data_IF_967511575816
#
_entry.id   IF_967511575816
#
_cell.length_a   1.000
_cell.length_b   1.000
_cell.length_c   1.000
_cell.angle_alpha   90.00
_cell.angle_beta   90.00
_cell.angle_gamma   90.00
#
_symmetry.space_group_name_H-M   'P 1'
#
loop_
_entity.id
_entity.type
_entity.pdbx_description
1 polymer ?
#
# COMPACT_ATOMS: atom_id res chain seq x y z
N UNK A 1 2.73 1.00 20.87
CA UNK A 1 1.71 0.79 20.14
C UNK A 1 0.85 2.02 19.84
N UNK A 2 0.39 2.73 18.86
CA UNK A 2 -0.86 3.68 19.17
C UNK A 2 -1.88 2.83 17.91
N UNK A 3 -3.25 3.05 18.43
CA UNK A 3 -4.71 2.51 17.62
C UNK A 3 -5.22 3.49 17.29
N UNK A 4 -5.64 3.47 16.01
CA UNK A 4 -6.43 3.72 15.02
C UNK A 4 -7.62 3.15 14.40
N UNK A 5 -8.73 3.48 14.52
CA UNK A 5 -10.04 3.14 13.77
C UNK A 5 -10.62 3.91 13.20
N UNK A 6 -10.67 3.63 11.64
CA UNK A 6 -11.60 4.34 10.82
C UNK A 6 -12.50 3.88 10.12
N UNK A 7 -13.75 4.53 10.29
CA UNK A 7 -14.79 4.32 9.70
C UNK A 7 -15.67 5.16 8.60
N UNK A 8 -16.10 4.95 7.51
CA UNK A 8 -16.73 5.69 6.20
C UNK A 8 -17.79 5.34 6.49
N UNK A 9 -18.95 6.37 6.01
CA UNK A 9 -20.86 6.17 5.73
C UNK A 9 -20.81 5.97 4.72
N UNK A 10 -21.79 4.84 4.73
CA UNK A 10 -22.22 4.21 3.53
C UNK A 10 -23.03 5.12 2.25
N UNK A 11 -23.75 5.70 2.99
CA UNK A 11 -24.59 6.75 2.63
C UNK A 11 -24.37 7.58 1.56
N UNK A 12 -22.78 8.01 1.87
CA UNK A 12 -21.82 8.42 0.55
C UNK A 12 -21.59 7.97 -0.46
N UNK A 13 -20.70 8.72 -1.59
CA UNK A 13 -20.03 8.46 -2.79
C UNK A 13 -18.72 7.82 -2.21
N UNK A 14 -18.34 6.40 -2.37
CA UNK A 14 -17.36 5.63 -2.12
C UNK A 14 -16.23 6.56 -2.45
N UNK A 15 -16.24 7.81 -2.86
CA UNK A 15 -14.81 8.43 -3.51
C UNK A 15 -14.87 9.91 -2.60
N UNK A 16 -16.10 10.28 -2.18
CA UNK A 16 -16.01 10.97 -0.78
C UNK A 16 -15.83 10.17 0.52
N UNK A 17 -16.11 8.93 0.93
CA UNK A 17 -15.70 8.29 1.78
C UNK A 17 -14.45 7.96 1.56
N UNK A 18 -13.29 7.68 0.86
CA UNK A 18 -12.37 7.13 0.38
C UNK A 18 -11.39 9.00 1.07
N UNK A 19 -12.10 10.07 0.06
CA UNK A 19 -11.05 11.21 0.32
C UNK A 19 -11.22 11.68 2.43
N UNK A 20 -12.80 11.91 2.70
CA UNK A 20 -12.76 11.86 3.64
C UNK A 20 -11.86 10.87 5.03
N UNK A 21 -11.67 9.39 4.70
CA UNK A 21 -11.04 8.39 5.50
C UNK A 21 -9.55 9.21 5.66
N UNK A 22 -9.29 9.54 4.66
CA UNK A 22 -7.47 9.89 4.67
C UNK A 22 -7.75 11.44 6.05
N UNK A 23 -8.31 12.54 5.51
CA UNK A 23 -8.84 13.32 6.20
C UNK A 23 -8.87 13.08 7.55
N UNK A 24 -9.73 12.29 8.48
CA UNK A 24 -9.82 11.91 9.45
C UNK A 24 -9.12 11.22 10.03
N UNK A 25 -8.14 10.35 9.27
CA UNK A 25 -6.67 9.77 10.01
C UNK A 25 -5.57 10.93 9.97
N UNK A 26 -5.36 11.69 9.24
CA UNK A 26 -4.53 12.78 9.50
C UNK A 26 -5.05 13.72 10.42
N UNK A 27 -5.62 14.42 10.71
CA UNK A 27 -6.67 15.24 11.55
C UNK A 27 -6.12 14.53 13.54
N UNK A 28 -6.56 13.07 13.40
CA UNK A 28 -6.23 12.34 14.29
C UNK A 28 -4.81 11.97 14.69
N UNK A 29 -4.13 11.98 14.37
CA UNK A 29 -2.32 11.46 14.01
C UNK A 29 -1.72 12.40 13.10
N UNK A 30 -1.58 13.53 13.38
CA UNK A 30 -1.08 14.81 12.95
C UNK A 30 0.32 14.73 13.31
N UNK A 31 0.28 14.68 14.39
CA UNK A 31 1.73 15.36 15.89
C UNK A 31 2.47 13.26 15.42
N UNK A 32 2.08 12.31 15.57
CA UNK A 32 2.90 10.81 15.03
C UNK A 32 3.33 11.20 13.51
N UNK A 33 2.49 11.72 12.51
CA UNK A 33 2.96 11.88 11.40
C UNK A 33 4.37 12.63 10.90
N UNK A 34 4.07 14.07 11.89
CA UNK A 34 5.03 14.85 11.14
C UNK A 34 6.54 14.04 12.17
N UNK A 35 6.10 13.45 13.58
CA UNK A 35 7.44 12.85 14.09
C UNK A 35 8.34 11.29 13.38
N UNK A 36 7.18 11.00 12.43
CA UNK A 36 7.26 10.00 11.62
C UNK A 36 7.95 10.17 10.53
N UNK A 37 7.54 11.30 9.67
CA UNK A 37 7.95 12.13 8.64
C UNK A 37 9.39 12.62 9.07
N UNK A 38 9.75 13.37 9.96
CA UNK A 38 11.05 13.51 10.56
C UNK A 38 12.26 12.46 10.86
N UNK A 39 11.59 11.43 11.28
CA UNK A 39 12.61 10.27 11.45
C UNK A 39 13.44 9.90 10.15
N UNK A 40 12.15 9.71 9.00
CA UNK A 40 12.39 8.49 7.50
C UNK A 40 12.43 9.59 6.24
N UNK A 41 11.43 10.73 6.05
CA UNK A 41 11.32 11.42 4.90
C UNK A 41 11.85 12.24 4.62
N UNK A 42 11.96 13.03 6.06
CA UNK A 42 12.17 15.15 5.69
C UNK A 42 13.54 15.10 4.73
N UNK A 43 14.92 14.56 5.03
CA UNK A 43 15.60 14.85 3.82
C UNK A 43 16.07 13.87 2.24
N UNK A 44 14.67 13.21 2.52
CA UNK A 44 15.04 12.23 1.02
C UNK A 44 14.59 13.78 -0.22
N UNK A 45 15.15 13.20 -1.27
CA UNK A 45 15.23 14.58 -2.15
C UNK A 45 15.20 15.62 -1.98
N UNK A 46 15.37 16.13 -0.57
CA UNK A 46 15.08 17.60 -0.12
C UNK A 46 16.32 18.63 -1.08
N UNK A 47 16.08 19.60 -0.79
CA UNK A 47 16.51 21.01 -1.41
C UNK A 47 17.95 21.31 -1.45
N UNK A 48 18.83 20.43 -0.48
CA UNK A 48 20.43 20.63 -0.66
C UNK A 48 21.30 19.29 -0.71
N UNK A 49 20.70 18.64 -1.49
CA UNK A 49 21.14 17.24 -1.84
C UNK A 49 22.08 17.19 -3.33
N UNK A 50 23.67 16.31 -3.31
CA UNK A 50 24.31 16.04 -3.71
C UNK A 50 24.02 15.43 -5.09
N UNK A 51 22.82 14.57 -4.50
CA UNK A 51 22.27 13.86 -5.56
C UNK A 51 20.77 14.18 -6.62
N UNK A 52 21.22 15.48 -6.90
CA UNK A 52 19.85 15.94 -8.03
C UNK A 52 19.89 14.97 -8.88
N UNK A 53 20.45 14.40 -9.87
CA UNK A 53 20.29 13.59 -10.90
C UNK A 53 19.19 12.75 -10.77
N UNK A 54 19.46 11.81 -9.55
CA UNK A 54 18.60 10.29 -9.28
C UNK A 54 17.09 11.27 -8.74
N UNK A 55 17.32 12.00 -8.07
CA UNK A 55 15.98 12.82 -7.41
C UNK A 55 15.36 13.39 -8.65
N UNK A 56 15.98 13.87 -9.96
CA UNK A 56 15.39 14.21 -11.54
C UNK A 56 14.51 13.23 -11.49
N UNK A 57 15.09 11.84 -11.90
CA UNK A 57 14.75 10.85 -12.28
C UNK A 57 13.74 10.42 -11.49
N UNK A 58 13.51 10.30 -10.65
CA UNK A 58 12.76 9.99 -9.66
C UNK A 58 11.50 10.81 -9.49
N UNK A 59 11.44 12.19 -9.74
CA UNK A 59 10.40 12.71 -9.92
C UNK A 59 9.65 12.68 -11.37
N UNK A 60 10.82 12.63 -11.94
CA UNK A 60 9.77 12.01 -13.42
C UNK A 60 9.60 11.04 -13.83
N UNK A 61 10.03 9.92 -12.95
CA UNK A 61 9.26 8.43 -12.93
C UNK A 61 7.51 8.58 -12.05
N UNK A 62 7.43 9.18 -10.96
CA UNK A 62 6.47 9.58 -10.53
C UNK A 62 5.60 9.40 -10.82
N UNK A 63 6.17 11.17 -11.20
CA UNK A 63 4.71 11.95 -12.77
C UNK A 63 4.57 11.36 -13.72
N UNK A 64 4.98 10.54 -14.15
CA UNK A 64 4.46 9.81 -15.49
C UNK A 64 3.86 8.82 -14.75
N UNK A 65 4.26 8.02 -14.06
CA UNK A 65 3.28 6.99 -13.28
C UNK A 65 1.92 7.25 -12.84
N UNK A 66 1.53 8.47 -12.24
CA UNK A 66 0.80 9.34 -11.62
C UNK A 66 -0.23 9.73 -12.63
N UNK A 67 0.28 10.37 -13.83
CA UNK A 67 -0.42 10.85 -14.72
C UNK A 67 -0.90 9.63 -15.85
N UNK A 68 -0.13 8.42 -16.05
CA UNK A 68 -0.29 7.40 -17.04
C UNK A 68 -1.64 6.59 -16.17
N UNK A 69 -1.65 6.59 -14.85
CA UNK A 69 -2.87 6.29 -13.93
C UNK A 69 -4.06 6.80 -14.46
N UNK A 70 -3.96 8.02 -14.02
CA UNK A 70 -4.75 9.22 -13.95
C UNK A 70 -5.61 8.96 -15.43
N UNK A 71 -4.40 8.73 -16.85
CA UNK A 71 -5.28 8.43 -18.04
C UNK A 71 -6.07 6.82 -18.28
N UNK A 72 -5.40 6.04 -17.45
CA UNK A 72 -6.26 4.52 -17.43
C UNK A 72 -7.92 4.96 -16.94
N UNK A 73 -7.49 5.75 -15.77
CA UNK A 73 -8.84 5.76 -14.59
C UNK A 73 -9.94 6.40 -16.05
N UNK A 74 -9.62 7.02 -16.72
CA UNK A 74 -10.40 7.83 -18.08
C UNK A 74 -10.92 6.85 -18.74
N UNK A 75 -10.50 6.11 -19.13
CA UNK A 75 -10.27 4.86 -20.36
C UNK A 75 -11.80 4.25 -19.92
N UNK A 76 -12.50 4.00 -18.56
CA UNK A 76 -13.49 3.52 -18.53
C UNK A 76 -12.97 2.05 -18.61
N UNK A 77 -11.86 1.56 -18.92
CA UNK A 77 -11.43 -0.16 -18.83
C UNK A 77 -11.61 -0.70 -17.88
N UNK A 78 -11.99 -1.85 -17.19
CA UNK A 78 -11.28 -2.62 -16.01
C UNK A 78 -11.90 -1.91 -14.70
N UNK A 79 -13.20 -1.27 -14.82
CA UNK A 79 -14.05 -0.47 -13.69
C UNK A 79 -13.92 -0.77 -12.56
N UNK A 80 -13.83 -2.16 -11.97
CA UNK A 80 -13.72 -2.45 -11.06
C UNK A 80 -12.01 -2.15 -10.29
N UNK A 81 -11.13 -2.57 -11.06
CA UNK A 81 -9.42 -2.26 -10.76
C UNK A 81 -9.01 -0.75 -10.41
N UNK A 82 -9.66 -0.23 -11.66
CA UNK A 82 -9.53 1.89 -12.11
C UNK A 82 -10.40 2.68 -10.53
N UNK A 83 -11.80 1.92 -10.23
CA UNK A 83 -11.86 2.53 -9.13
C UNK A 83 -11.47 2.58 -7.74
N UNK A 84 -10.86 1.20 -7.74
CA UNK A 84 -10.49 1.07 -6.24
C UNK A 84 -8.69 1.95 -6.15
N UNK A 85 -7.88 1.31 -7.17
CA UNK A 85 -7.11 2.49 -7.87
C UNK A 85 -7.07 3.73 -7.40
N UNK A 86 -8.29 4.53 -7.99
CA UNK A 86 -8.73 6.26 -7.59
C UNK A 86 -9.00 6.34 -6.50
N UNK A 87 -9.81 5.24 -5.73
CA UNK A 87 -10.66 5.62 -3.85
C UNK A 87 -8.69 5.13 -3.10
N UNK A 88 -7.57 4.50 -3.53
CA UNK A 88 -6.51 5.06 -3.15
C UNK A 88 -5.93 6.19 -3.09
N UNK A 89 -5.56 6.75 -4.19
CA UNK A 89 -5.15 7.41 -4.50
C UNK A 89 -6.29 9.18 -3.91
N UNK A 90 -7.13 8.50 -3.69
CA UNK A 90 -8.13 9.83 -3.12
C UNK A 90 -8.30 9.93 -1.01
N UNK A 91 -8.29 8.55 -0.86
CA UNK A 91 -7.36 8.44 0.39
C UNK A 91 -6.20 9.11 1.25
N UNK A 92 -5.21 8.94 0.16
CA UNK A 92 -3.98 9.74 0.23
C UNK A 92 -4.03 11.61 0.15
N UNK A 93 -4.87 11.96 -0.85
CA UNK A 93 -5.18 12.83 -1.62
C UNK A 93 -5.76 13.78 -0.07
N UNK A 94 -6.71 13.07 0.68
CA UNK A 94 -7.11 13.35 1.78
C UNK A 94 -6.42 13.51 2.94
N UNK A 95 -5.63 12.57 3.34
CA UNK A 95 -4.31 12.36 3.93
C UNK A 95 -3.46 13.57 4.30
N UNK A 96 -2.81 14.30 2.83
CA UNK A 96 -2.15 15.68 2.33
C UNK A 96 -2.90 16.44 2.42
N UNK A 97 -3.95 16.65 1.97
CA UNK A 97 -4.73 17.89 2.40
C UNK A 97 -5.53 18.61 3.57
N UNK A 98 -5.57 17.21 4.47
CA UNK A 98 -6.02 17.93 5.83
C UNK A 98 -4.38 17.72 6.23
N UNK A 99 -3.40 17.36 6.53
CA UNK A 99 -2.50 17.78 7.00
C UNK A 99 -2.14 19.13 6.42
N UNK A 100 -1.97 19.21 5.34
CA UNK A 100 -1.71 20.99 5.06
C UNK A 100 -3.04 21.93 5.48
N UNK A 101 -4.09 21.42 6.10
CA UNK A 101 -5.07 22.58 6.66
C UNK A 101 -5.37 23.46 4.95
N UNK A 102 -5.68 22.40 3.99
CA UNK A 102 -6.13 22.88 2.80
C UNK A 102 -7.18 21.82 2.06
N UNK A 103 -8.38 21.40 2.45
CA UNK A 103 -9.12 20.73 1.64
C UNK A 103 -9.72 21.45 0.88
N UNK A 104 -9.98 20.32 -0.55
CA UNK A 104 -10.32 20.60 -1.87
C UNK A 104 -10.44 19.29 -2.36
N UNK A 105 -11.66 18.60 -2.40
CA UNK A 105 -12.30 17.49 -2.72
C UNK A 105 -12.62 17.51 -4.37
N UNK A 106 -11.35 16.14 -5.08
CA UNK A 106 -11.44 16.80 -6.38
C UNK A 106 -12.76 15.77 -7.11
N UNK A 107 -13.36 16.55 -7.63
CA UNK A 107 -14.54 15.81 -8.56
C UNK A 107 -14.35 15.04 -9.57
N UNK A 108 -13.15 15.17 -10.45
CA UNK A 108 -12.36 14.69 -11.57
C UNK A 108 -11.19 14.22 -11.22
N UNK A 109 -10.12 14.77 -12.30
CA UNK A 109 -8.72 14.27 -12.28
C UNK A 109 -8.21 15.09 -11.16
N UNK A 110 -7.20 14.50 -10.55
CA UNK A 110 -6.52 15.08 -9.60
C UNK A 110 -5.08 14.35 -9.45
N UNK A 111 -3.91 15.56 -9.47
CA UNK A 111 -2.18 15.19 -9.17
C UNK A 111 -2.07 14.95 -7.53
N UNK A 112 -1.24 14.03 -7.48
CA UNK A 112 -0.31 14.09 -5.74
C UNK A 112 1.01 14.67 -6.13
N UNK A 113 1.41 15.33 -5.16
CA UNK A 113 3.02 15.50 -4.94
C UNK A 113 3.62 14.45 -5.19
N UNK A 114 4.85 14.25 -6.03
CA UNK A 114 5.81 13.00 -6.17
C UNK A 114 6.72 12.77 -5.09
N UNK A 115 7.21 14.25 -4.43
CA UNK A 115 7.62 14.52 -2.59
C UNK A 115 6.84 14.60 -1.80
N UNK A 116 5.85 14.60 -1.75
CA UNK A 116 4.46 14.80 -0.92
C UNK A 116 4.47 13.32 0.40
N UNK A 117 3.12 13.38 0.47
CA UNK A 117 3.05 12.12 1.36
C UNK A 117 2.63 10.66 0.84
N UNK A 118 3.05 10.76 -0.75
CA UNK A 118 3.24 9.95 -1.77
C UNK A 118 4.81 9.09 -1.25
N UNK A 119 5.79 9.68 -0.87
CA UNK A 119 7.16 9.12 -0.19
C UNK A 119 7.05 8.55 1.03
N UNK A 120 5.64 8.43 2.04
CA UNK A 120 5.66 8.08 3.35
C UNK A 120 4.73 6.33 2.49
N UNK A 121 4.45 6.00 1.27
CA UNK A 121 3.60 5.02 0.91
C UNK A 121 4.87 3.93 -0.14
N UNK A 122 5.33 4.66 0.03
CA UNK A 122 6.88 4.43 -0.95
C UNK A 122 8.54 3.68 -0.79
N UNK A 123 7.95 3.36 0.98
CA UNK A 123 9.20 2.73 1.85
C UNK A 123 10.00 1.61 1.08
N UNK A 124 9.04 0.41 0.59
CA UNK A 124 9.35 -0.32 -0.36
C UNK A 124 9.74 -0.54 -2.11
N UNK A 125 8.70 0.43 -2.22
CA UNK A 125 9.45 0.55 -3.87
C UNK A 125 10.22 1.29 -4.02
N UNK A 126 10.64 2.14 -2.95
CA UNK A 126 12.22 3.09 -3.41
C UNK A 126 13.74 1.67 -3.38
N UNK A 127 13.32 0.96 -3.00
CA UNK A 127 14.08 -0.04 -2.47
C UNK A 127 15.08 -0.56 -3.95
N UNK A 128 13.76 -0.99 -5.00
CA UNK A 128 14.26 -1.33 -5.95
C UNK A 128 14.54 -0.01 -6.97
N UNK A 129 13.97 1.31 -7.00
CA UNK A 129 13.60 2.14 -7.68
C UNK A 129 15.11 2.98 -7.39
N UNK A 130 15.55 3.40 -6.11
CA UNK A 130 16.88 3.44 -5.95
C UNK A 130 18.28 2.52 -6.82
N UNK A 131 17.84 1.63 -6.81
CA UNK A 131 18.97 0.66 -7.37
C UNK A 131 18.92 1.18 -9.07
N UNK A 132 17.57 0.51 -9.69
CA UNK A 132 16.79 1.02 -10.69
C UNK A 132 17.34 2.44 -11.43
N UNK A 133 17.44 3.18 -10.84
CA UNK A 133 17.84 4.65 -10.91
C UNK A 133 19.07 4.94 -10.73
N UNK A 134 19.99 4.07 -10.50
CA UNK A 134 21.30 4.34 -10.28
C UNK A 134 21.93 5.00 -9.27
N UNK A 135 21.30 5.27 -8.07
CA UNK A 135 21.39 5.83 -6.82
C UNK A 135 22.89 5.51 -6.13
N UNK A 136 23.57 6.85 -6.15
CA UNK A 136 24.93 6.23 -5.55
C UNK A 136 25.33 6.05 -4.04
N UNK A 137 24.12 6.36 -3.65
CA UNK A 137 23.74 5.88 -2.06
C UNK A 137 22.91 5.29 -1.24
N UNK A 138 22.85 4.11 -2.07
CA UNK A 138 21.04 3.51 -2.24
C UNK A 138 21.09 3.19 -0.14
N UNK A 139 19.98 3.20 0.28
CA UNK A 139 19.37 3.45 1.92
C UNK A 139 19.44 2.43 2.69
N UNK A 140 19.06 1.07 1.85
CA UNK A 140 19.16 -0.35 2.07
C UNK A 140 19.72 -0.78 0.91
N UNK A 141 20.93 -1.91 1.95
CA UNK A 141 22.00 -3.22 0.94
C UNK A 141 20.90 -4.12 0.23
N UNK A 142 20.61 -4.40 -0.99
CA UNK A 142 20.06 -5.61 -1.64
C UNK A 142 20.46 -6.24 -0.56
N UNK A 143 19.22 -7.75 -0.29
CA UNK A 143 19.48 -9.06 0.42
C UNK A 143 20.41 -8.65 1.67
N UNK A 144 19.83 -7.59 2.57
CA UNK A 144 20.60 -7.92 4.04
C UNK A 144 19.00 -8.51 4.46
N UNK A 145 18.03 -8.89 4.17
CA UNK A 145 16.68 -9.24 4.76
C UNK A 145 16.09 -8.60 5.25
N UNK A 146 14.46 -8.55 4.87
CA UNK A 146 13.27 -7.45 4.92
C UNK A 146 12.83 -7.80 6.36
N UNK A 147 12.01 -9.34 6.44
CA UNK A 147 11.26 -9.85 7.06
C UNK A 147 10.90 -11.26 7.24
N UNK A 148 10.81 -11.93 8.51
CA UNK A 148 10.34 -13.33 8.96
C UNK A 148 8.86 -13.14 9.02
N UNK A 149 8.43 -14.27 8.36
CA UNK A 149 6.91 -14.93 8.47
C UNK A 149 7.07 -16.37 8.56
N UNK A 150 6.48 -17.17 9.71
CA UNK A 150 5.70 -18.22 9.93
C UNK A 150 4.05 -18.70 9.57
N UNK A 151 3.80 -19.57 8.64
CA UNK A 151 2.75 -20.59 9.19
C UNK A 151 2.70 -21.47 9.64
N UNK A 152 2.28 -22.07 10.57
CA UNK A 152 2.39 -22.71 11.82
C UNK A 152 0.42 -23.47 11.28
N UNK A 153 0.62 -25.13 10.84
CA UNK A 153 -0.50 -25.81 11.59
C UNK A 153 0.09 -26.33 12.45
N UNK A 154 -1.25 -26.13 13.62
CA UNK A 154 -0.90 -27.09 14.69
C UNK A 154 -1.26 -28.56 14.82
N UNK A 155 -0.62 -29.38 16.04
CA UNK A 155 -0.80 -30.83 15.61
C UNK A 155 -2.61 -31.21 16.08
N UNK A 156 -2.84 -32.29 15.17
CA UNK A 156 -4.13 -32.38 14.95
C UNK A 156 -5.38 -31.52 14.47
N UNK A 157 -4.53 -30.76 13.59
CA UNK A 157 -5.36 -29.98 12.63
C UNK A 157 -6.28 -28.80 13.17
N UNK A 158 -5.65 -28.42 14.72
CA UNK A 158 -6.65 -27.80 15.86
C UNK A 158 -7.05 -26.40 15.61
N UNK A 159 -5.55 -25.91 15.03
CA UNK A 159 -5.34 -24.03 14.79
C UNK A 159 -4.37 -24.10 14.03
N UNK A 160 -4.46 -22.82 12.78
CA UNK A 160 -3.86 -22.46 12.00
C UNK A 160 -3.01 -21.24 12.47
N UNK A 161 -1.83 -20.72 12.82
CA UNK A 161 -1.59 -19.48 13.16
C UNK A 161 -0.51 -19.00 12.29
N UNK A 162 -1.18 -17.81 11.92
CA UNK A 162 0.14 -16.79 11.06
C UNK A 162 0.72 -15.86 11.66
N UNK A 163 1.96 -15.58 11.24
CA UNK A 163 2.84 -14.93 12.10
C UNK A 163 3.80 -13.79 11.72
N UNK A 164 4.03 -12.41 11.77
CA UNK A 164 5.11 -11.59 10.98
C UNK A 164 5.89 -11.16 11.57
N UNK A 165 7.46 -10.63 11.65
CA UNK A 165 8.06 -10.19 12.07
C UNK A 165 9.03 -9.22 10.96
N UNK A 166 8.39 -8.45 11.06
CA UNK A 166 9.01 -7.06 10.03
C UNK A 166 10.37 -6.57 10.74
N UNK A 167 11.31 -6.82 9.67
CA UNK A 167 12.90 -5.92 9.87
C UNK A 167 13.09 -4.84 8.89
N UNK A 168 13.47 -3.48 9.69
CA UNK A 168 13.13 -2.15 9.23
C UNK A 168 14.07 -1.54 10.21
N UNK A 169 14.68 0.12 9.76
CA UNK A 169 15.49 0.63 10.62
C UNK A 169 14.54 1.00 11.98
N UNK A 170 15.76 0.82 12.76
CA UNK A 170 14.94 1.78 14.12
C UNK A 170 14.29 2.95 14.49
N UNK A 171 14.66 3.97 13.25
CA UNK A 171 14.17 5.26 13.36
C UNK A 171 11.96 4.94 12.85
N UNK A 172 12.11 3.52 12.01
CA UNK A 172 10.78 3.56 11.71
C UNK A 172 9.79 3.28 12.80
N UNK A 173 10.42 3.28 13.99
CA UNK A 173 9.87 2.38 14.97
C UNK A 173 8.48 3.06 15.58
N UNK A 174 7.74 4.53 15.02
CA UNK A 174 6.65 4.97 15.54
C UNK A 174 5.61 4.02 14.73
N UNK A 175 4.41 3.28 15.49
CA UNK A 175 3.81 2.33 15.06
C UNK A 175 2.25 2.71 15.43
N UNK A 176 1.53 2.38 14.21
CA UNK A 176 0.17 2.22 14.70
C UNK A 176 -0.76 1.06 14.04
N UNK A 177 -1.56 0.21 15.20
CA UNK A 177 -1.98 -0.76 14.59
C UNK A 177 -3.19 0.20 13.69
N UNK A 178 -3.59 -0.12 12.51
CA UNK A 178 -5.29 0.21 11.82
C UNK A 178 -5.98 -0.95 11.94
N UNK A 179 -7.38 -0.37 12.22
CA UNK A 179 -8.91 -0.82 11.78
C UNK A 179 -9.26 0.02 10.89
N UNK A 180 -9.62 -0.14 9.47
CA UNK A 180 -10.35 0.27 8.52
C UNK A 180 -11.56 -0.30 8.39
N UNK A 181 -12.94 0.36 8.53
CA UNK A 181 -14.40 -0.41 8.43
C UNK A 181 -14.77 0.65 7.62
N UNK A 182 -14.33 0.24 6.00
CA UNK A 182 -14.74 1.01 4.32
C UNK A 182 -15.81 0.72 3.57
N UNK A 183 -17.18 0.27 3.37
CA UNK A 183 -18.19 -0.05 2.71
C UNK A 183 -18.21 0.28 1.72
N UNK A 184 -16.68 0.48 0.76
CA UNK A 184 -16.80 1.07 -0.69
C UNK A 184 -17.22 -0.49 -1.37
N UNK A 185 -17.71 0.20 -2.91
CA UNK A 185 -18.68 -0.96 -3.71
C UNK A 185 -17.09 -1.64 -4.44
N UNK A 186 -17.38 -2.45 -5.15
CA UNK A 186 -16.55 -3.06 -6.30
C UNK A 186 -15.96 -2.10 -7.52
N UNK A 187 -17.04 -1.43 -7.87
CA UNK A 187 -17.01 -0.06 -8.96
C UNK A 187 -18.18 0.62 -8.32
N UNK A 188 -17.85 1.46 -9.49
CA UNK A 188 -18.66 3.18 -9.32
C UNK A 188 -19.88 3.01 -9.73
N UNK A 189 -20.44 1.87 -9.85
CA UNK A 189 -21.56 1.61 -10.40
C UNK A 189 -22.62 0.60 -9.81
N UNK A 190 -21.52 -1.00 -9.15
CA UNK A 190 -21.97 -1.89 -8.29
C UNK A 190 -23.12 -1.40 -7.23
N UNK A 191 -23.48 -2.47 -7.21
CA UNK A 191 -24.28 -2.52 -5.59
C UNK A 191 -23.84 -3.36 -4.79
N UNK A 192 -22.37 -4.38 -5.10
CA UNK A 192 -21.77 -4.92 -4.29
C UNK A 192 -20.66 -4.63 -3.57
N UNK A 193 -20.35 -4.47 -2.33
CA UNK A 193 -19.17 -4.15 -1.00
C UNK A 193 -17.94 -5.24 -2.00
N UNK A 194 -17.03 -4.47 -1.94
CA UNK A 194 -16.01 -4.94 -1.70
C UNK A 194 -15.72 -5.85 -0.43
N UNK A 195 -15.30 -7.23 -1.07
CA UNK A 195 -14.76 -8.12 0.36
C UNK A 195 -14.01 -8.32 1.54
N UNK A 196 -13.01 -7.18 1.13
CA UNK A 196 -11.99 -6.57 2.13
C UNK A 196 -12.36 -5.24 2.86
N UNK A 197 -14.15 -4.94 3.37
CA UNK A 197 -13.90 -3.54 3.98
C UNK A 197 -13.80 -3.63 5.15
N UNK A 198 -13.57 -4.56 6.07
CA UNK A 198 -12.84 -4.20 7.14
C UNK A 198 -11.71 -5.13 7.10
N UNK A 199 -10.45 -3.94 7.46
CA UNK A 199 -9.63 -4.21 7.02
C UNK A 199 -8.06 -4.08 8.48
N UNK A 200 -8.05 -5.07 9.48
CA UNK A 200 -6.99 -4.67 10.74
C UNK A 200 -5.24 -5.05 10.13
N UNK A 201 -4.12 -4.21 10.42
CA UNK A 201 -3.12 -4.47 9.95
C UNK A 201 -1.90 -3.04 10.67
N UNK A 202 -1.12 -4.08 10.85
CA UNK A 202 -0.07 -3.19 11.38
C UNK A 202 0.85 -1.93 10.66
N UNK A 203 0.99 -0.89 10.94
CA UNK A 203 1.33 0.29 10.05
C UNK A 203 2.05 1.15 10.91
N UNK A 204 2.45 2.37 9.91
CA UNK A 204 2.93 3.80 10.87
C UNK A 204 2.31 4.99 10.78
N UNK A 205 2.16 5.88 11.05
CA UNK A 205 2.05 7.37 10.66
C UNK A 205 1.78 7.73 9.19
N UNK A 206 0.96 8.02 8.71
CA UNK A 206 0.63 8.80 7.53
C UNK A 206 1.15 7.63 6.69
N UNK A 207 1.18 6.63 6.63
CA UNK A 207 1.32 5.05 6.13
C UNK A 207 0.13 4.84 5.35
N UNK A 208 -0.89 4.80 4.41
CA UNK A 208 -2.42 4.40 4.36
C UNK A 208 -2.48 2.81 3.81
N UNK A 209 -1.44 2.12 4.08
CA UNK A 209 -1.39 0.58 4.01
C UNK A 209 0.10 0.14 5.55
N UNK A 210 -0.05 -1.24 4.82
CA UNK A 210 0.63 -2.09 5.88
C UNK A 210 2.23 -1.39 6.04
N UNK A 211 3.07 -1.77 4.90
CA UNK A 211 4.24 -0.80 5.08
C UNK A 211 5.29 -2.71 5.04
N UNK A 212 4.95 -3.38 6.56
CA UNK A 212 5.45 -4.60 6.83
C UNK A 212 5.79 -6.07 6.16
N UNK A 213 4.85 -6.35 5.30
CA UNK A 213 3.39 -6.27 5.22
C UNK A 213 2.98 -7.44 6.12
N UNK A 214 1.01 -7.16 7.38
CA UNK A 214 0.84 -7.88 7.57
C UNK A 214 -0.99 -7.25 7.82
N UNK A 215 -1.57 -8.33 7.20
CA UNK A 215 -2.84 -7.66 7.20
C UNK A 215 -4.08 -8.95 7.58
N UNK A 216 -5.37 -8.54 8.52
CA UNK A 216 -6.40 -8.94 8.45
C UNK A 216 -7.44 -8.52 7.87
N UNK A 217 -8.12 -9.62 7.24
CA UNK A 217 -9.05 -9.09 6.16
C UNK A 217 -10.20 -9.66 6.22
N UNK A 218 -12.09 -8.87 6.39
CA UNK A 218 -13.07 -9.36 6.84
C UNK A 218 -13.58 -10.20 5.66
N UNK A 219 -13.08 -10.65 4.33
CA UNK A 219 -12.88 -11.75 3.73
C UNK A 219 -12.33 -13.15 4.11
N UNK A 220 -12.03 -12.98 5.39
CA UNK A 220 -11.22 -14.24 5.39
C UNK A 220 -10.20 -14.63 5.47
N UNK A 221 -9.48 -13.91 4.57
CA UNK A 221 -8.13 -14.05 4.25
C UNK A 221 -7.13 -13.20 5.63
N UNK A 222 -5.86 -13.99 5.23
CA UNK A 222 -4.76 -12.94 6.18
C UNK A 222 -3.68 -12.91 4.67
N UNK A 223 -3.19 -11.51 4.85
CA UNK A 223 -1.74 -11.59 4.39
C UNK A 223 -0.98 -11.17 4.62
N UNK A 224 0.20 -11.28 4.17
CA UNK A 224 1.49 -11.19 4.60
C UNK A 224 2.92 -11.25 3.40
N UNK A 225 3.79 -10.65 3.87
CA UNK A 225 4.80 -10.79 2.78
C UNK A 225 6.33 -11.03 3.28
N UNK A 226 7.39 -11.26 2.41
CA UNK A 226 8.60 -10.76 2.91
C UNK A 226 9.30 -10.96 1.28
N UNK A 227 10.05 -9.29 1.56
CA UNK A 227 10.88 -9.11 0.42
C UNK A 227 11.94 -9.87 -0.16
N UNK A 228 12.35 -10.38 -0.92
CA UNK A 228 13.13 -10.97 -1.80
C UNK A 228 13.89 -10.08 -2.81
N UNK A 229 13.53 -8.96 -3.45
CA UNK A 229 14.52 -8.05 -3.79
C UNK A 229 14.64 -8.36 -5.18
N UNK A 230 15.50 -7.87 -5.89
CA UNK A 230 15.88 -8.48 -7.15
C UNK A 230 17.47 -7.73 -7.65
N UNK A 231 18.26 -8.74 -7.45
CA UNK A 231 19.76 -8.60 -7.90
C UNK A 231 20.13 -8.50 -8.90
N UNK A 232 19.56 -8.76 -10.07
CA UNK A 232 19.58 -9.33 -11.62
C UNK A 232 19.44 -7.73 -12.14
N UNK A 233 20.32 -6.99 -12.56
CA UNK A 233 20.63 -5.45 -13.21
C UNK A 233 19.87 -5.32 -14.45
N UNK A 234 19.75 -6.85 -15.45
CA UNK A 234 19.13 -6.92 -16.41
C UNK A 234 17.30 -7.25 -16.29
N UNK A 235 16.72 -6.88 -15.37
CA UNK A 235 15.57 -7.13 -15.18
C UNK A 235 15.09 -5.65 -14.68
N UNK A 236 15.83 -4.28 -14.86
CA UNK A 236 15.32 -3.10 -14.28
C UNK A 236 14.75 -2.67 -15.81
N UNK A 237 15.14 -3.52 -17.17
CA UNK A 237 14.44 -2.86 -17.91
C UNK A 237 12.99 -2.90 -18.15
N UNK A 238 12.32 -3.70 -17.37
CA UNK A 238 11.32 -4.33 -17.12
C UNK A 238 10.35 -3.20 -16.46
N UNK A 239 11.28 -2.26 -15.68
CA UNK A 239 10.57 -0.87 -15.21
C UNK A 239 10.15 0.42 -15.70
N UNK A 240 8.28 0.29 -16.12
CA UNK A 240 8.25 1.28 -16.90
C UNK A 240 7.47 2.26 -15.97
N UNK A 241 7.30 3.72 -16.06
CA UNK A 241 5.94 4.23 -15.17
C UNK A 241 5.17 4.24 -15.99
N UNK A 242 4.92 3.56 -17.12
CA UNK A 242 3.41 3.65 -18.11
C UNK A 242 3.52 2.46 -17.91
N UNK A 243 2.27 1.85 -17.62
CA UNK A 243 1.75 0.12 -17.43
C UNK A 243 1.92 -0.34 -16.32
N UNK A 244 2.58 0.30 -15.10
CA UNK A 244 3.08 -0.68 -13.91
C UNK A 244 1.86 0.20 -13.10
N UNK A 245 1.86 -0.38 -12.10
CA UNK A 245 1.16 0.37 -10.65
C UNK A 245 1.91 -0.16 -9.43
N UNK A 246 2.54 0.80 -8.43
CA UNK A 246 3.61 0.58 -7.24
C UNK A 246 3.06 -0.58 -6.44
N UNK A 247 3.64 -0.84 -5.77
CA UNK A 247 3.58 -2.27 -5.13
C UNK A 247 2.44 -2.25 -3.94
N UNK A 248 2.44 -1.04 -3.06
CA UNK A 248 1.58 -0.43 -2.58
C UNK A 248 -0.10 -0.24 -2.69
N UNK A 249 0.10 0.20 -3.80
CA UNK A 249 -1.14 0.59 -4.83
C UNK A 249 -1.91 -1.02 -5.23
N UNK A 250 -0.73 -1.87 -5.89
CA UNK A 250 -1.61 -3.30 -5.94
C UNK A 250 -1.81 -4.48 -4.86
N UNK A 251 -1.00 -4.17 -3.58
CA UNK A 251 -1.42 -4.31 -2.25
C UNK A 251 -2.76 -4.14 -1.61
N UNK A 252 -3.01 -2.34 -1.42
CA UNK A 252 -4.42 -1.99 -1.12
C UNK A 252 -5.65 -2.57 -1.98
N UNK A 253 -5.34 -2.98 -3.53
CA UNK A 253 -6.64 -3.24 -4.40
C UNK A 253 -6.96 -4.31 -4.37
N UNK A 254 -5.59 -6.05 -4.15
CA UNK A 254 -5.78 -6.88 -3.72
C UNK A 254 -6.49 -7.47 -2.48
N UNK A 255 -6.30 -6.57 -1.14
CA UNK A 255 -6.87 -7.01 0.44
C UNK A 255 -8.31 -6.31 -0.23
N UNK A 256 -8.83 -5.40 -1.05
CA UNK A 256 -10.12 -5.08 -1.04
C UNK A 256 -10.78 -6.15 -1.63
N UNK A 257 -10.40 -6.63 -3.04
CA UNK A 257 -10.95 -7.21 -4.13
C UNK A 257 -11.24 -8.93 -3.97
N UNK A 258 -10.42 -9.36 -3.14
CA UNK A 258 -9.68 -10.54 -3.44
C UNK A 258 -11.21 -11.66 -1.66
N UNK A 259 -11.68 -11.94 -2.53
CA UNK A 259 -12.42 -13.78 -1.73
C UNK A 259 -11.54 -14.58 -1.16
N UNK A 260 -10.53 -15.15 -1.97
CA UNK A 260 -9.87 -16.57 -1.97
C UNK A 260 -8.36 -15.84 -2.02
N UNK A 261 -7.31 -16.72 -2.12
CA UNK A 261 -6.16 -16.57 -2.33
C UNK A 261 -5.86 -16.45 -3.87
N UNK A 262 -6.47 -18.04 -4.58
CA UNK A 262 -6.38 -17.35 -6.44
C UNK A 262 -6.33 -15.87 -6.88
N UNK A 263 -7.67 -15.11 -6.16
CA UNK A 263 -8.06 -14.04 -6.42
C UNK A 263 -7.44 -13.00 -6.10
N UNK A 264 -6.95 -13.07 -5.09
CA UNK A 264 -5.87 -12.05 -4.60
C UNK A 264 -4.45 -11.92 -5.51
N UNK A 265 -4.09 -13.07 -6.19
CA UNK A 265 -2.92 -13.15 -6.65
C UNK A 265 -3.18 -12.74 -8.38
N UNK A 266 -4.49 -13.01 -8.49
CA UNK A 266 -5.00 -12.63 -10.09
C UNK A 266 -5.14 -11.00 -10.10
N UNK A 267 -5.67 -10.75 -8.92
CA UNK A 267 -5.41 -8.87 -9.06
C UNK A 267 -4.26 -8.47 -8.63
N UNK A 268 -3.25 -8.59 -7.84
CA UNK A 268 -2.06 -8.24 -7.47
C UNK A 268 -1.37 -8.03 -8.61
N UNK A 269 -0.96 -9.28 -9.63
CA UNK A 269 -0.09 -9.50 -10.69
C UNK A 269 -0.39 -8.40 -11.49
N UNK A 270 -1.70 -7.61 -11.32
CA UNK A 270 -2.01 -6.76 -12.85
C UNK A 270 -1.12 -5.41 -12.35
N UNK A 271 -0.52 -5.35 -13.85
CA UNK A 271 0.62 -3.70 -13.97
C UNK A 271 1.23 -3.91 -13.03
N UNK A 272 2.13 -5.38 -12.76
CA UNK A 272 3.20 -5.59 -12.17
C UNK A 272 4.51 -4.62 -12.11
N UNK A 273 4.83 -3.92 -11.29
CA UNK A 273 5.83 -2.84 -11.66
C UNK A 273 7.14 -3.40 -11.44
N UNK A 274 7.30 -4.33 -10.91
CA UNK A 274 9.24 -5.08 -10.43
C UNK A 274 9.82 -3.65 -9.07
N UNK A 275 8.87 -3.59 -8.54
CA UNK A 275 9.10 -2.94 -7.64
C UNK A 275 8.55 -3.42 -6.38
N UNK A 276 9.32 -3.11 -4.87
CA UNK A 276 8.90 -4.12 -3.68
C UNK A 276 8.79 -5.43 -4.30
N UNK A 277 10.11 -6.09 -4.31
CA UNK A 277 9.96 -7.35 -5.09
C UNK A 277 9.69 -8.20 -3.70
N UNK A 278 8.49 -9.18 -3.76
CA UNK A 278 8.00 -9.43 -2.37
C UNK A 278 7.72 -11.08 -2.27
N UNK A 279 8.11 -12.06 -1.19
CA UNK A 279 7.23 -13.62 -1.20
C UNK A 279 5.85 -13.22 -0.44
N UNK A 280 4.70 -13.20 -1.02
CA UNK A 280 3.67 -12.71 -0.63
C UNK A 280 2.99 -13.87 -0.20
N UNK A 281 2.41 -14.20 0.57
CA UNK A 281 1.71 -15.42 1.38
C UNK A 281 -0.22 -15.24 1.64
N UNK A 282 -1.13 -15.75 1.23
CA UNK A 282 -2.22 -15.40 1.36
C UNK A 282 -2.98 -17.05 2.25
N UNK A 283 -3.08 -16.47 3.24
CA UNK A 283 -3.92 -17.59 4.10
C UNK A 283 -5.94 -17.21 3.91
N UNK A 284 -6.26 -17.91 3.47
CA UNK A 284 -7.65 -18.56 3.70
C UNK A 284 -8.24 -19.20 4.48
N UNK A 285 -8.91 -18.46 5.94
CA UNK A 285 -9.19 -18.99 6.55
C UNK A 285 -10.87 -20.44 6.33
N UNK A 286 -11.58 -19.38 5.54
CA UNK A 286 -12.68 -20.18 5.12
C UNK A 286 -12.52 -21.25 4.10
N UNK A 287 -10.88 -21.91 4.12
CA UNK A 287 -10.79 -22.99 3.97
C UNK A 287 -9.95 -23.98 5.05
N UNK A 288 -10.04 -23.69 5.86
CA UNK A 288 -9.45 -23.83 7.29
C UNK A 288 -10.82 -24.61 8.14
N UNK A 289 -10.57 -25.46 8.33
CA UNK A 289 -11.87 -26.43 9.17
C UNK A 289 -10.93 -27.00 10.12
N UNK A 290 -11.03 -26.56 11.62
CA UNK A 290 -10.82 -27.26 12.98
C UNK A 290 -11.08 -28.84 12.90
N UNK A 291 -9.69 -29.41 13.15
CA UNK A 291 -9.22 -30.78 13.20
C UNK A 291 -10.08 -31.77 12.28
N UNK A 292 -9.61 -31.14 11.19
CA UNK A 292 -9.82 -31.45 9.96
C UNK A 292 -8.54 -32.14 9.05
N UNK A 293 -8.33 -32.91 8.07
CA UNK A 293 -6.75 -33.06 7.48
C UNK A 293 -6.39 -32.87 6.22
N UNK A 294 -7.48 -32.26 5.48
CA UNK A 294 -7.54 -31.37 4.60
C UNK A 294 -9.10 -30.85 3.98
N UNK A 295 -9.04 -29.85 3.64
CA UNK A 295 -10.55 -29.42 2.97
C UNK A 295 -10.57 -30.14 2.01
#
# INVERSE_FOLDING_TARGET
WAFLEVTTNASYSDSLQAYAAGLAEAAVSEQLMYMHWMNTMVDYCGPFKYESEYCEKLRSYLEANLGWMEEQMGKGQDPEYWHQVRLALLQLKGLEDSYNGRLGFPRGRFTLAPFGFLLLQLGGDLEDLESALNRSSPRRVLGSGSCSALLKLLPGHRDLLVAHDTWTSYQSMLRIIKKYTLPFRTSAGSDSQIPGSIQVFSSYPGTIFSGDDFYILSSGLVTLETTIGNNDPARWKYLDPRGSVLEWLRNIVANRLARTGPEWAAVFRRFNSGTYNNQWMVVDYNAFTPGRASP
#
